data_IF_776849689606
#
_entry.id   IF_776849689606
#
_cell.length_a   1.000
_cell.length_b   1.000
_cell.length_c   1.000
_cell.angle_alpha   90.00
_cell.angle_beta   90.00
_cell.angle_gamma   90.00
#
_symmetry.space_group_name_H-M   'P 1'
#
loop_
_entity.id
_entity.type
_entity.pdbx_description
1 polymer ?
#
# COMPACT_ATOMS: atom_id res chain seq x y z
N UNK A 1 11.12 -13.55 -1.00
CA UNK A 1 10.45 -12.75 0.02
C UNK A 1 11.13 -12.07 1.25
N UNK A 2 11.56 -10.60 1.65
CA UNK A 2 12.56 -10.58 2.11
C UNK A 2 11.91 -10.24 3.82
N UNK A 3 12.69 -10.53 4.74
CA UNK A 3 12.12 -10.44 6.09
C UNK A 3 11.99 -8.69 6.67
N UNK A 4 11.32 -7.97 5.99
CA UNK A 4 11.07 -7.03 6.98
C UNK A 4 10.32 -7.21 7.90
N UNK A 5 10.37 -6.63 8.92
CA UNK A 5 9.87 -6.30 10.47
C UNK A 5 9.42 -5.04 10.40
N UNK A 6 7.72 -5.37 10.85
CA UNK A 6 7.23 -3.73 11.33
C UNK A 6 7.06 -3.77 13.02
N UNK A 7 6.91 -2.65 13.01
CA UNK A 7 6.76 -2.32 14.73
C UNK A 7 5.57 -2.60 14.69
N UNK A 8 4.36 -2.31 13.93
CA UNK A 8 2.80 -2.31 13.65
C UNK A 8 2.10 -3.65 13.43
N UNK A 9 2.63 -4.21 12.45
CA UNK A 9 2.37 -4.85 11.55
C UNK A 9 2.97 -6.52 12.01
N UNK A 10 2.13 -7.49 11.69
CA UNK A 10 2.72 -9.36 11.79
C UNK A 10 3.27 -9.58 10.30
N UNK A 11 4.33 -10.36 9.98
CA UNK A 11 4.52 -11.26 9.01
C UNK A 11 3.05 -11.57 8.10
N UNK A 12 2.33 -11.99 8.72
CA UNK A 12 1.14 -12.55 8.53
C UNK A 12 0.30 -11.36 7.40
N UNK A 13 0.19 -9.86 8.41
CA UNK A 13 -0.58 -9.02 7.85
C UNK A 13 0.38 -8.29 6.81
N UNK A 14 1.35 -8.28 6.82
CA UNK A 14 1.89 -7.24 5.84
C UNK A 14 1.90 -8.68 4.21
N UNK A 15 1.81 -9.49 4.94
CA UNK A 15 1.25 -10.70 3.66
C UNK A 15 -0.15 -10.08 2.58
N UNK A 16 -0.88 -10.37 3.29
CA UNK A 16 -2.09 -9.08 3.70
C UNK A 16 -2.22 -8.31 2.58
N UNK A 17 -1.26 -7.37 3.42
CA UNK A 17 -0.83 -5.74 2.68
C UNK A 17 -0.31 -6.03 1.18
N UNK A 18 0.71 -6.85 1.00
CA UNK A 18 1.13 -7.03 -0.35
C UNK A 18 0.13 -7.84 -1.26
N UNK A 19 -0.66 -9.00 -0.76
CA UNK A 19 -1.86 -9.35 -1.78
C UNK A 19 -2.55 -8.54 -2.60
N UNK A 20 -3.18 -7.51 -1.22
CA UNK A 20 -3.77 -6.25 -1.79
C UNK A 20 -3.26 -5.33 -2.91
N UNK A 21 -2.21 -4.41 -2.44
CA UNK A 21 -1.41 -3.62 -2.87
C UNK A 21 -0.79 -4.16 -4.15
N UNK A 22 -0.59 -5.86 -4.43
CA UNK A 22 -0.77 -6.16 -5.78
C UNK A 22 -1.99 -6.45 -6.65
N UNK A 23 -3.50 -6.14 -6.07
CA UNK A 23 -4.78 -6.30 -6.79
C UNK A 23 -5.00 -4.97 -7.11
N UNK A 24 -4.44 -3.98 -5.98
CA UNK A 24 -4.78 -2.61 -6.30
C UNK A 24 -3.44 -2.30 -7.40
N UNK A 25 -2.45 -2.56 -7.28
CA UNK A 25 -1.43 -1.87 -8.36
C UNK A 25 -0.83 -2.72 -8.97
N UNK A 26 -0.91 -3.77 -9.75
CA UNK A 26 -0.62 -4.87 -10.07
C UNK A 26 0.84 -4.37 -11.32
N UNK A 27 1.57 -5.32 -11.19
CA UNK A 27 2.58 -4.88 -12.40
C UNK A 27 2.10 -4.65 -13.80
N UNK A 28 2.91 -3.46 -14.63
CA UNK A 28 2.20 -2.81 -15.55
C UNK A 28 3.41 -2.02 -15.90
N UNK A 29 4.66 -2.44 -16.93
CA UNK A 29 5.63 -2.05 -17.47
C UNK A 29 5.49 -0.92 -18.28
N UNK A 30 6.16 -0.05 -17.87
CA UNK A 30 7.31 0.09 -16.82
C UNK A 30 7.09 0.28 -15.50
N UNK A 31 5.67 0.13 -15.34
CA UNK A 31 5.79 0.43 -13.33
C UNK A 31 5.90 -0.97 -12.57
N UNK A 32 6.35 -0.87 -11.43
CA UNK A 32 6.55 -1.81 -10.59
C UNK A 32 4.84 -2.42 -9.88
N UNK A 33 4.93 -3.64 -9.75
CA UNK A 33 3.98 -4.17 -8.91
C UNK A 33 4.22 -3.68 -7.61
N UNK A 34 3.25 -3.11 -6.35
CA UNK A 34 3.20 -3.04 -5.01
C UNK A 34 4.01 -3.74 -4.33
N UNK A 35 4.50 -5.22 -4.37
CA UNK A 35 5.38 -5.92 -3.84
C UNK A 35 6.79 -5.84 -4.47
N UNK A 36 6.90 -5.88 -5.64
CA UNK A 36 8.14 -5.34 -6.46
C UNK A 36 8.93 -4.07 -6.14
N UNK A 37 7.97 -3.07 -5.86
CA UNK A 37 9.03 -1.48 -5.72
C UNK A 37 9.20 -1.58 -4.54
N UNK A 38 8.94 -2.68 -2.97
CA UNK A 38 9.62 -2.41 -1.98
C UNK A 38 8.92 -1.53 -0.44
N UNK A 39 7.67 -0.16 -1.49
CA UNK A 39 7.68 0.45 -0.79
C UNK A 39 6.71 -0.17 0.66
N UNK A 40 6.23 -1.75 0.90
CA UNK A 40 5.92 -1.71 2.12
C UNK A 40 7.05 -1.78 2.98
N UNK A 41 7.80 -1.32 3.23
CA UNK A 41 9.15 -1.39 4.45
C UNK A 41 8.80 0.00 5.09
N UNK A 42 8.07 0.74 4.28
CA UNK A 42 7.84 2.20 5.22
C UNK A 42 6.45 2.05 5.72
N UNK A 43 5.60 0.86 6.15
CA UNK A 43 4.69 0.80 6.38
C UNK A 43 4.35 1.53 7.75
N UNK A 44 5.08 1.50 8.58
CA UNK A 44 5.18 1.89 9.81
C UNK A 44 5.36 3.40 9.88
N UNK A 45 5.64 4.31 8.94
CA UNK A 45 5.18 5.25 8.52
C UNK A 45 3.90 5.89 8.39
N UNK A 46 3.02 4.71 7.24
CA UNK A 46 1.78 5.23 7.32
C UNK A 46 0.81 5.20 8.28
N UNK A 47 1.14 3.87 9.32
CA UNK A 47 0.45 3.46 10.32
C UNK A 47 0.62 4.54 11.43
N UNK A 48 1.88 4.64 11.98
CA UNK A 48 2.05 5.63 13.23
C UNK A 48 0.85 6.60 13.13
N UNK A 49 -0.10 7.19 12.40
CA UNK A 49 -0.56 8.61 12.60
C UNK A 49 -2.32 8.10 12.93
N UNK A 50 -2.58 6.51 12.38
CA UNK A 50 -3.87 5.68 12.89
C UNK A 50 -4.29 5.58 13.84
N UNK A 51 -5.42 5.90 14.41
CA UNK A 51 -6.16 5.53 15.82
C UNK A 51 -5.90 4.22 16.12
N UNK A 52 -5.59 3.94 17.07
CA UNK A 52 -5.24 2.18 17.54
C UNK A 52 -6.72 1.09 16.84
N UNK A 53 -7.51 2.00 17.02
CA UNK A 53 -9.16 0.77 16.79
C UNK A 53 -9.45 1.06 15.28
N UNK A 54 -8.89 1.82 14.49
CA UNK A 54 -8.65 1.60 12.94
C UNK A 54 -7.47 0.79 12.65
N UNK A 55 -6.60 1.07 13.69
CA UNK A 55 -5.23 -0.07 13.35
C UNK A 55 -5.41 -1.35 13.48
N UNK A 56 -6.33 -1.52 14.89
CA UNK A 56 -6.72 -2.98 14.85
C UNK A 56 -7.80 -4.05 13.62
N UNK A 57 -8.64 -2.55 13.42
CA UNK A 57 -9.46 -3.25 12.37
C UNK A 57 -8.78 -3.64 11.10
N UNK A 58 -7.70 -2.75 10.46
CA UNK A 58 -6.76 -3.09 9.75
C UNK A 58 -6.30 -4.27 9.50
N UNK A 59 -5.84 -4.46 10.44
CA UNK A 59 -5.00 -5.74 11.29
C UNK A 59 -5.98 -6.71 11.14
N UNK A 60 -6.61 -6.62 11.42
CA UNK A 60 -7.98 -8.02 11.39
C UNK A 60 -8.21 -8.22 9.60
N UNK A 61 -8.53 -7.07 9.10
CA UNK A 61 -8.54 -7.26 7.61
C UNK A 61 -7.93 -7.95 6.54
N UNK A 62 -6.03 -7.83 7.27
CA UNK A 62 -5.02 -8.57 6.55
C UNK A 62 -4.50 -9.53 6.95
N UNK A 63 -4.88 -9.62 8.36
CA UNK A 63 -4.90 -11.36 8.12
C UNK A 63 -5.73 -11.99 7.97
N UNK A 64 -7.02 -11.57 7.63
CA UNK A 64 -8.19 -12.33 7.00
C UNK A 64 -7.68 -12.80 5.58
N UNK A 65 -7.33 -11.07 5.02
CA UNK A 65 -6.76 -11.30 3.06
C UNK A 65 -5.49 -12.12 3.20
N UNK A 66 -4.54 -12.45 4.49
CA UNK A 66 -3.58 -13.10 3.54
C UNK A 66 -3.44 -14.56 3.86
N UNK A 67 -4.88 -15.28 4.20
CA UNK A 67 -5.44 -16.62 4.37
C UNK A 67 -5.88 -16.76 2.90
N UNK A 68 -7.16 -15.43 2.62
CA UNK A 68 -7.50 -15.86 1.48
C UNK A 68 -7.22 -16.13 0.34
N UNK A 69 -7.53 -17.35 -0.49
CA UNK A 69 -7.30 -16.67 -2.02
C UNK A 69 -7.31 -15.96 -2.94
N UNK A 70 -6.16 -15.65 -3.49
CA UNK A 70 -6.45 -14.52 -4.30
C UNK A 70 -7.32 -13.59 -4.93
N UNK A 71 -8.55 -14.97 -5.09
CA UNK A 71 -9.93 -14.16 -6.16
C UNK A 71 -11.10 -13.59 -5.18
N UNK A 72 -10.40 -14.40 -3.97
CA UNK A 72 -11.59 -13.78 -3.30
C UNK A 72 -11.54 -12.27 -2.31
N UNK A 73 -9.81 -12.24 -2.23
CA UNK A 73 -9.28 -10.94 -1.69
C UNK A 73 -9.59 -9.89 -3.32
N UNK A 74 -9.69 -10.32 -4.59
CA UNK A 74 -9.66 -9.65 -5.55
C UNK A 74 -11.37 -9.06 -5.64
N UNK A 75 -12.17 -9.84 -5.27
CA UNK A 75 -14.13 -9.81 -5.34
C UNK A 75 -14.04 -8.84 -4.06
N UNK A 76 -13.29 -8.88 -3.09
CA UNK A 76 -14.02 -7.91 -1.80
C UNK A 76 -13.50 -6.57 -2.07
N UNK A 77 -11.77 -6.86 -2.88
CA UNK A 77 -11.64 -5.25 -3.16
C UNK A 77 -12.55 -4.73 -4.14
N UNK A 78 -13.07 -5.69 -5.04
CA UNK A 78 -13.97 -5.24 -6.19
C UNK A 78 -15.04 -4.57 -5.57
N UNK A 79 -16.13 -5.46 -4.49
CA UNK A 79 -16.75 -4.58 -3.83
C UNK A 79 -16.84 -3.56 -3.51
N UNK A 80 -15.37 -3.62 -2.52
CA UNK A 80 -15.13 -2.45 -2.16
C UNK A 80 -15.44 -1.23 -2.93
N UNK A 81 -14.96 -1.48 -4.21
CA UNK A 81 -14.32 -0.21 -4.64
C UNK A 81 -16.31 0.40 -5.24
N UNK A 82 -17.38 -0.34 -5.20
CA UNK A 82 -18.25 0.34 -5.53
C UNK A 82 -18.83 1.20 -4.52
N UNK A 83 -19.50 2.72 -5.07
CA UNK A 83 -19.78 3.77 -4.48
C UNK A 83 -20.84 3.59 -4.05
N UNK A 84 -21.74 2.54 -3.93
CA UNK A 84 -23.36 1.98 -3.67
C UNK A 84 -23.41 1.53 -1.84
N UNK A 85 -22.23 1.20 -1.32
CA UNK A 85 -21.92 0.50 -0.37
C UNK A 85 -20.88 1.48 1.19
N UNK A 86 -22.32 2.41 1.59
CA UNK A 86 -21.39 3.44 2.67
C UNK A 86 -20.51 2.94 3.65
N UNK A 87 -20.68 1.82 4.20
CA UNK A 87 -20.16 1.61 5.18
C UNK A 87 -18.64 0.78 4.71
N UNK A 88 -18.49 -0.16 3.12
CA UNK A 88 -17.26 -0.37 3.05
C UNK A 88 -16.69 0.87 2.29
N UNK A 89 -16.96 2.17 2.17
CA UNK A 89 -16.61 3.13 1.82
C UNK A 89 -15.47 3.58 2.96
N UNK A 90 -15.80 3.41 3.70
CA UNK A 90 -14.28 3.59 4.54
C UNK A 90 -13.18 3.06 4.46
N UNK A 91 -13.47 1.29 4.41
CA UNK A 91 -12.20 0.64 4.10
C UNK A 91 -11.60 0.51 2.70
N UNK A 92 -11.90 1.55 1.88
CA UNK A 92 -12.04 1.67 0.73
C UNK A 92 -10.73 2.68 0.51
N UNK A 93 -11.26 3.87 1.36
CA UNK A 93 -10.61 5.36 1.84
C UNK A 93 -9.16 4.37 3.03
N UNK A 94 -9.38 3.95 3.67
CA UNK A 94 -8.37 3.21 4.38
C UNK A 94 -7.33 2.22 3.99
N UNK A 95 -7.82 1.10 3.16
CA UNK A 95 -6.85 0.41 2.11
C UNK A 95 -6.35 1.23 1.07
N UNK A 96 -6.75 1.71 0.43
CA UNK A 96 -6.64 2.18 -0.76
C UNK A 96 -5.64 3.97 -0.78
N UNK A 97 -5.84 4.50 1.15
CA UNK A 97 -5.15 5.37 1.04
C UNK A 97 -3.77 4.93 1.71
N UNK A 98 -3.80 4.04 2.64
CA UNK A 98 -2.29 3.15 2.83
C UNK A 98 -1.76 2.59 1.93
N UNK A 99 -2.38 1.62 1.10
CA UNK A 99 -1.30 1.17 0.01
C UNK A 99 -0.99 2.42 -1.29
N UNK A 100 -1.65 3.74 -1.93
CA UNK A 100 -1.27 4.47 -2.63
C UNK A 100 -0.47 5.63 -1.99
N UNK A 101 -0.40 5.93 -0.48
CA UNK A 101 0.33 6.54 0.16
C UNK A 101 2.06 6.21 -0.09
N UNK A 102 1.89 4.75 0.40
CA UNK A 102 2.99 3.80 0.52
C UNK A 102 4.02 3.64 -1.03
N UNK A 103 2.79 3.35 -2.16
CA UNK A 103 3.48 3.38 -3.66
C UNK A 103 3.88 4.16 -4.52
N UNK A 104 3.17 6.06 -3.91
CA UNK A 104 3.70 7.38 -4.11
C UNK A 104 4.60 7.85 -3.44
N UNK A 105 4.99 7.14 -2.40
CA UNK A 105 5.72 7.91 -1.19
C UNK A 105 7.08 8.19 -1.74
N UNK A 106 7.60 7.63 -3.17
CA UNK A 106 8.80 7.94 -3.49
C UNK A 106 9.37 6.50 -2.47
N UNK A 107 9.46 5.58 -2.11
CA UNK A 107 9.93 5.22 -1.16
C UNK A 107 10.32 3.89 -1.67
N UNK A 108 11.57 3.35 -1.80
CA UNK A 108 12.08 2.03 -3.09
C UNK A 108 12.32 1.41 -1.33
N UNK A 109 12.13 0.19 -1.46
CA UNK A 109 12.83 -0.82 -0.40
C UNK A 109 14.17 -0.55 -0.83
N UNK A 110 14.82 -1.12 -0.17
CA UNK A 110 16.51 -0.79 0.41
C UNK A 110 17.29 -1.84 -0.99
N UNK A 111 16.00 -2.90 -1.20
CA UNK A 111 16.84 -3.63 -2.68
C UNK A 111 15.94 -3.78 -3.94
N UNK A 112 15.33 -2.69 -3.85
CA UNK A 112 15.17 -2.54 -5.34
C UNK A 112 15.68 -1.61 -6.15
N UNK A 113 16.18 -2.15 -7.22
CA UNK A 113 17.49 -1.50 -8.31
C UNK A 113 16.51 -0.85 -9.44
N UNK A 114 15.02 -0.81 -9.71
CA UNK A 114 14.08 -0.28 -10.86
C UNK A 114 14.25 1.30 -10.82
N UNK A 115 13.78 1.86 -12.03
CA UNK A 115 12.96 3.27 -11.95
C UNK A 115 12.09 3.73 -10.54
N UNK A 116 12.48 4.88 -10.22
CA UNK A 116 11.35 5.07 -9.06
C UNK A 116 10.15 5.24 -9.95
N UNK A 117 8.83 5.20 -9.13
CA UNK A 117 7.30 5.57 -9.74
C UNK A 117 7.46 7.28 -10.11
N UNK A 118 8.30 7.98 -9.32
CA UNK A 118 8.66 9.43 -9.77
C UNK A 118 9.28 9.64 -11.11
N UNK A 119 10.46 8.98 -11.12
CA UNK A 119 11.28 8.82 -11.99
C UNK A 119 10.32 8.23 -13.52
N UNK A 120 9.53 7.36 -13.47
CA UNK A 120 8.36 6.57 -14.13
C UNK A 120 7.82 7.71 -14.98
N UNK A 121 7.20 8.69 -14.12
CA UNK A 121 5.78 9.54 -14.03
C UNK A 121 6.76 10.98 -14.72
N UNK A 122 7.73 11.31 -14.21
CA UNK A 122 8.89 12.10 -14.98
C UNK A 122 8.18 13.55 -14.20
N UNK A 123 8.20 13.09 -12.74
CA UNK A 123 7.91 14.40 -11.74
C UNK A 123 9.50 14.98 -11.64
N UNK A 124 8.93 16.24 -11.67
CA UNK A 124 10.56 17.07 -11.72
C UNK A 124 9.90 18.49 -10.75
N UNK A 125 10.80 17.93 -9.58
CA UNK A 125 10.73 19.89 -8.69
C UNK A 125 11.12 20.49 -8.84
N UNK A 126 10.53 21.97 -9.17
CA UNK A 126 10.67 22.92 -9.61
C UNK A 126 11.37 23.86 -8.27
N UNK A 127 12.45 23.71 -8.23
CA UNK A 127 12.74 24.72 -6.60
C UNK A 127 12.74 26.19 -7.30
N UNK A 128 11.43 26.83 -7.13
CA UNK A 128 11.52 28.64 -7.02
C UNK A 128 12.17 29.28 -5.72
N UNK A 129 13.20 29.91 -6.19
CA UNK A 129 14.15 30.56 -5.73
C UNK A 129 13.59 31.83 -5.14
N UNK A 130 12.46 32.16 -3.62
CA UNK A 130 12.54 33.46 -3.70
C UNK A 130 13.65 34.43 -2.91
N UNK A 131 13.50 35.92 -3.30
CA UNK A 131 14.15 36.19 -3.24
C UNK A 131 13.92 36.95 -2.14
N UNK A 132 15.54 36.82 -1.52
CA UNK A 132 15.59 37.35 0.15
C UNK A 132 15.08 38.74 0.64
#
# INVERSE_FOLDING_TARGET
>A
MNEFSSKFLSKREIKGLSKIGDILIPKNDPFPSFSESGCISKVDTALKNLDPFDRNDLKLFLKVSAILPKFLVKIIVLLINRPFITLLRMGNLGIKGVVYSLYYSNSKGPEYKGKDVYDIIGYKIMSISLPK
#
